data_IF_408562634056
#
_entry.id   IF_408562634056
#
_cell.length_a   1.000
_cell.length_b   1.000
_cell.length_c   1.000
_cell.angle_alpha   90.00
_cell.angle_beta   90.00
_cell.angle_gamma   90.00
#
_symmetry.space_group_name_H-M   'P 1'
#
loop_
_entity.id
_entity.type
_entity.pdbx_description
1 polymer ?
#
# COMPACT_ATOMS: atom_id res chain seq x y z
N UNK A 1 9.57 20.63 2.82
CA UNK A 1 8.30 20.67 2.34
C UNK A 1 7.75 21.85 2.33
N UNK A 2 6.92 22.41 1.50
CA UNK A 2 6.36 24.30 1.05
C UNK A 2 5.04 24.19 2.30
N UNK A 3 4.38 25.10 2.63
CA UNK A 3 3.32 25.16 3.40
C UNK A 3 1.63 24.63 2.03
N UNK A 4 2.19 25.09 1.31
CA UNK A 4 1.13 25.12 -0.29
C UNK A 4 1.22 23.49 -0.15
N UNK A 5 2.17 22.71 -0.07
CA UNK A 5 1.65 21.18 -0.49
C UNK A 5 1.44 20.43 0.77
N UNK A 6 1.87 21.22 1.95
CA UNK A 6 1.00 20.56 3.20
C UNK A 6 -0.60 21.32 3.20
N UNK A 7 -0.79 22.00 2.66
CA UNK A 7 -2.11 22.94 2.66
C UNK A 7 -3.04 22.25 1.75
N UNK A 8 -2.54 21.54 0.30
CA UNK A 8 -3.78 20.24 0.13
C UNK A 8 -3.53 19.24 0.27
N UNK A 9 -2.66 18.88 0.77
CA UNK A 9 -2.64 17.06 1.64
C UNK A 9 -3.80 17.35 2.96
N UNK A 10 -3.62 18.50 3.84
CA UNK A 10 -4.54 18.45 4.65
C UNK A 10 -6.15 18.73 4.41
N UNK A 11 -6.22 19.59 3.32
CA UNK A 11 -7.41 19.65 2.70
C UNK A 11 -8.57 18.47 2.14
N UNK A 12 -7.43 17.66 1.58
CA UNK A 12 -8.35 16.88 1.08
C UNK A 12 -8.13 15.42 1.96
N UNK A 13 -7.46 15.23 3.45
CA UNK A 13 -7.88 14.45 4.32
C UNK A 13 -8.69 15.04 5.23
N UNK A 14 -8.69 16.22 5.91
CA UNK A 14 -10.46 16.89 6.14
C UNK A 14 -11.71 16.27 5.82
N UNK A 15 -11.56 16.47 4.83
CA UNK A 15 -12.90 15.89 3.80
C UNK A 15 -13.15 14.85 4.05
N UNK A 16 -11.98 13.52 3.79
CA UNK A 16 -12.27 11.98 3.75
C UNK A 16 -12.29 11.55 4.75
N UNK A 17 -13.67 11.78 5.33
CA UNK A 17 -14.11 10.62 6.82
C UNK A 17 -14.36 9.26 5.93
N UNK A 18 -13.55 8.19 6.39
CA UNK A 18 -13.99 6.81 5.94
C UNK A 18 -13.29 5.67 7.25
N UNK A 19 -13.94 4.86 7.15
CA UNK A 19 -13.39 3.69 8.42
C UNK A 19 -12.07 2.98 8.09
N UNK A 20 -11.45 3.30 6.49
CA UNK A 20 -10.50 2.71 6.22
C UNK A 20 -9.13 4.09 6.17
N UNK A 21 -9.63 5.40 5.78
CA UNK A 21 -8.92 6.01 6.12
C UNK A 21 -8.41 6.70 7.69
N UNK A 22 -7.14 7.03 7.74
CA UNK A 22 -6.48 7.71 9.35
C UNK A 22 -7.38 8.55 9.36
N UNK A 23 -8.00 8.89 10.69
CA UNK A 23 -8.36 10.09 11.03
C UNK A 23 -7.44 11.09 11.22
N UNK A 24 -7.78 12.62 10.38
CA UNK A 24 -7.27 13.72 10.80
C UNK A 24 -7.74 14.42 12.05
N UNK A 25 -6.82 14.45 13.01
CA UNK A 25 -7.38 15.60 14.16
C UNK A 25 -6.97 16.78 14.34
N UNK A 26 -6.31 17.31 13.60
CA UNK A 26 -5.23 18.78 13.90
C UNK A 26 -4.11 18.85 13.18
N UNK A 27 -3.42 20.27 13.44
CA UNK A 27 -1.97 20.32 13.41
C UNK A 27 -1.78 20.94 14.55
N UNK A 28 -0.33 20.83 14.74
CA UNK A 28 0.28 21.59 16.01
C UNK A 28 1.64 22.23 15.22
N UNK A 29 1.73 23.36 15.33
CA UNK A 29 2.61 24.39 15.25
C UNK A 29 3.58 24.32 16.23
N UNK A 30 3.18 24.53 17.54
CA UNK A 30 3.90 25.10 19.12
C UNK A 30 5.16 23.91 19.66
N UNK A 31 4.36 22.14 19.39
CA UNK A 31 5.79 21.59 19.94
C UNK A 31 6.61 21.63 19.59
N UNK A 32 7.12 21.80 17.72
CA UNK A 32 8.13 21.76 17.24
C UNK A 32 8.80 23.52 16.63
N UNK A 33 8.86 24.41 17.92
CA UNK A 33 8.75 25.75 17.25
C UNK A 33 10.19 25.50 16.22
N UNK A 34 10.24 26.69 14.92
CA UNK A 34 11.32 26.73 13.91
C UNK A 34 11.21 25.31 13.43
N UNK A 35 10.10 25.06 13.09
CA UNK A 35 10.10 23.54 12.29
C UNK A 35 8.25 24.19 11.53
N UNK A 36 8.63 23.54 10.06
CA UNK A 36 6.99 23.68 9.55
C UNK A 36 5.84 22.93 10.21
N UNK A 37 4.67 23.17 10.38
CA UNK A 37 3.32 22.97 11.13
C UNK A 37 2.79 20.85 10.72
N UNK A 38 3.02 20.25 12.14
CA UNK A 38 2.62 18.54 12.03
C UNK A 38 1.51 18.64 12.13
N UNK A 39 1.01 17.46 11.36
CA UNK A 39 -0.35 16.53 11.21
C UNK A 39 -0.63 15.96 12.46
N UNK A 40 -1.64 15.93 13.01
CA UNK A 40 -2.20 15.04 14.94
C UNK A 40 -2.97 13.84 14.14
N UNK A 41 -2.54 12.81 14.44
CA UNK A 41 -3.34 12.05 13.96
C UNK A 41 -3.53 10.48 15.21
N UNK A 42 -4.60 9.85 15.44
CA UNK A 42 -4.68 8.78 16.35
C UNK A 42 -3.35 7.90 16.59
N UNK A 43 -2.65 7.28 17.64
CA UNK A 43 -1.83 6.41 17.12
C UNK A 43 -1.68 4.92 16.87
N UNK A 44 -1.49 4.62 15.76
CA UNK A 44 -1.36 3.32 15.37
C UNK A 44 -0.78 2.42 16.07
N UNK A 45 -1.01 1.67 17.11
CA UNK A 45 -0.41 0.73 17.58
C UNK A 45 0.51 -0.72 16.83
N UNK A 46 -0.32 -0.66 15.57
CA UNK A 46 0.47 -1.76 14.69
C UNK A 46 1.99 -1.34 14.07
N UNK A 47 1.70 0.01 13.92
CA UNK A 47 2.57 0.88 13.00
C UNK A 47 2.27 0.60 11.67
N UNK A 48 2.77 0.62 10.97
CA UNK A 48 3.02 0.67 9.03
C UNK A 48 3.24 -1.16 8.71
N UNK A 49 2.20 -1.72 7.33
CA UNK A 49 1.98 -2.89 7.11
C UNK A 49 3.77 -3.18 7.18
N UNK A 50 4.67 -3.00 6.45
CA UNK A 50 5.97 -3.42 6.32
C UNK A 50 6.28 -3.89 7.47
N UNK A 51 6.22 -3.00 9.15
CA UNK A 51 6.54 -3.28 9.89
C UNK A 51 5.61 -4.44 10.68
N UNK A 52 4.54 -4.53 10.46
CA UNK A 52 4.00 -5.68 11.09
C UNK A 52 3.82 -7.12 10.53
N UNK A 53 3.90 -7.12 9.21
CA UNK A 53 4.50 -8.16 8.25
C UNK A 53 6.44 -8.71 8.92
N UNK A 54 6.82 -8.07 8.96
CA UNK A 54 8.02 -8.47 9.39
C UNK A 54 8.16 -8.78 10.62
N UNK A 55 7.39 -8.46 11.77
CA UNK A 55 7.22 -8.61 12.79
C UNK A 55 6.18 -9.71 13.45
N UNK A 56 5.90 -10.62 12.41
CA UNK A 56 4.23 -11.70 12.46
C UNK A 56 4.13 -12.49 11.74
N UNK A 57 5.65 -12.86 10.98
CA UNK A 57 5.21 -13.89 10.43
C UNK A 57 5.18 -15.54 10.60
N UNK A 58 4.78 -15.62 11.37
CA UNK A 58 4.70 -16.74 12.18
C UNK A 58 3.53 -17.20 13.52
N UNK A 59 2.73 -15.59 13.60
CA UNK A 59 1.97 -15.75 14.93
C UNK A 59 0.60 -15.24 14.20
N UNK A 60 -0.10 -14.82 13.42
CA UNK A 60 -1.18 -14.11 13.40
C UNK A 60 -2.71 -14.91 13.80
N UNK A 61 -3.33 -14.72 14.82
CA UNK A 61 -4.79 -14.86 14.74
C UNK A 61 -5.98 -14.41 14.01
N UNK A 62 -5.32 -13.13 13.47
CA UNK A 62 -6.46 -12.60 12.46
C UNK A 62 -6.63 -12.91 11.26
N UNK A 63 -7.28 -13.79 10.75
CA UNK A 63 -6.76 -13.98 9.30
C UNK A 63 -7.30 -12.97 7.67
N UNK A 64 -7.42 -11.86 8.46
CA UNK A 64 -7.76 -11.38 7.03
C UNK A 64 -6.88 -10.12 6.45
N UNK A 65 -5.40 -9.87 7.56
CA UNK A 65 -4.79 -8.93 6.56
C UNK A 65 -3.19 -10.04 5.92
N UNK A 66 -3.31 -11.06 6.41
CA UNK A 66 -2.08 -11.96 5.99
C UNK A 66 -2.81 -12.38 4.53
N UNK A 67 -4.17 -12.59 4.23
CA UNK A 67 -4.96 -12.79 3.12
C UNK A 67 -4.58 -11.71 2.07
N UNK A 68 -4.29 -10.31 2.51
CA UNK A 68 -3.61 -9.48 1.62
C UNK A 68 -2.23 -9.42 0.72
N UNK A 69 -1.28 -9.64 1.83
CA UNK A 69 0.09 -9.60 1.48
C UNK A 69 0.65 -10.63 1.33
N UNK A 70 0.72 -11.03 0.06
CA UNK A 70 1.35 -12.13 -0.31
C UNK A 70 2.34 -12.40 -0.48
N UNK A 71 3.65 -12.09 -0.57
CA UNK A 71 4.74 -11.82 -0.09
C UNK A 71 5.15 -11.54 0.99
N UNK A 72 5.14 -10.52 1.76
CA UNK A 72 5.82 -9.90 2.38
C UNK A 72 7.13 -9.20 2.38
N UNK A 73 7.60 -9.40 0.97
CA UNK A 73 8.85 -8.87 0.60
C UNK A 73 8.50 -7.46 -0.39
N UNK A 74 9.43 -7.14 -0.35
CA UNK A 74 9.04 -5.58 -1.23
C UNK A 74 9.41 -5.94 -2.79
N UNK A 75 8.62 -5.01 -3.24
CA UNK A 75 8.78 -5.70 -5.34
C UNK A 75 10.13 -5.18 -5.66
N UNK A 76 9.83 -6.09 -6.47
CA UNK A 76 11.96 -6.63 -7.14
C UNK A 76 12.80 -6.86 -6.09
N UNK A 77 13.34 -7.69 -5.15
CA UNK A 77 13.79 -8.36 -4.06
C UNK A 77 15.30 -8.32 -4.30
N UNK A 78 15.28 -8.53 -5.77
CA UNK A 78 16.44 -8.67 -5.97
C UNK A 78 17.80 -7.86 -6.68
N UNK A 79 16.93 -6.75 -6.57
CA UNK A 79 17.33 -5.48 -7.52
C UNK A 79 18.13 -4.38 -6.37
N UNK A 80 19.09 -3.97 -6.18
CA UNK A 80 19.82 -3.35 -5.17
C UNK A 80 19.44 -1.69 -5.49
N UNK A 81 19.61 -1.64 -7.07
CA UNK A 81 19.94 -0.06 -6.84
C UNK A 81 17.89 0.30 -7.48
N UNK A 82 17.88 1.36 -7.11
CA UNK A 82 16.44 1.83 -7.26
C UNK A 82 16.47 2.11 -8.63
N UNK A 83 17.51 3.06 -9.63
CA UNK A 83 17.16 3.35 -10.57
C UNK A 83 17.04 1.91 -11.48
N UNK A 84 17.61 0.37 -11.75
CA UNK A 84 17.68 -0.41 -12.05
C UNK A 84 16.02 -0.65 -11.73
N UNK A 85 15.47 -0.30 -10.91
CA UNK A 85 13.51 -0.85 -10.79
C UNK A 85 13.12 0.36 -11.69
N UNK A 86 12.80 1.42 -12.18
CA UNK A 86 13.02 2.21 -12.48
C UNK A 86 13.11 2.01 -13.86
N UNK A 87 14.24 1.24 -14.31
CA UNK A 87 14.52 1.44 -16.18
C UNK A 87 13.48 -0.31 -15.84
N UNK A 88 13.81 -1.29 -15.13
CA UNK A 88 12.72 -2.48 -15.52
C UNK A 88 11.31 -2.64 -15.92
N UNK A 89 10.38 -1.17 -14.63
CA UNK A 89 9.32 -1.02 -15.18
C UNK A 89 9.13 -0.44 -16.14
N UNK A 90 9.72 0.68 -16.71
CA UNK A 90 9.91 1.34 -18.18
C UNK A 90 10.09 0.21 -18.95
N UNK A 91 10.41 -0.83 -19.13
CA UNK A 91 10.81 -1.97 -20.02
C UNK A 91 9.28 -2.84 -19.88
N UNK A 92 8.32 -2.25 -19.16
CA UNK A 92 7.00 -3.02 -18.98
C UNK A 92 7.25 -4.02 -18.23
N UNK A 93 8.56 -4.53 -17.17
CA UNK A 93 8.48 -5.21 -16.35
C UNK A 93 7.80 -4.92 -15.49
N UNK A 94 7.30 -6.31 -14.71
CA UNK A 94 6.45 -5.67 -13.57
C UNK A 94 7.20 -7.24 -12.31
N UNK A 95 6.26 -7.22 -10.79
CA UNK A 95 6.92 -8.14 -10.16
C UNK A 95 6.46 -9.10 -10.38
N UNK A 96 7.28 -10.33 -10.42
CA UNK A 96 6.40 -11.92 -10.79
C UNK A 96 5.00 -12.13 -9.61
N UNK A 97 4.43 -12.59 -10.26
CA UNK A 97 3.19 -13.52 -9.36
C UNK A 97 3.98 -13.97 -8.40
N UNK A 98 3.10 -14.27 -7.22
CA UNK A 98 3.27 -14.86 -5.98
C UNK A 98 2.99 -16.10 -6.54
N UNK A 99 3.78 -17.08 -6.63
CA UNK A 99 3.45 -18.63 -6.69
C UNK A 99 3.44 -19.67 -5.12
N UNK A 100 3.55 -19.03 -3.96
CA UNK A 100 4.37 -19.44 -3.38
C UNK A 100 4.30 -20.63 -2.94
N UNK A 101 5.32 -21.44 -1.47
CA UNK A 101 5.46 -22.18 -1.22
C UNK A 101 5.44 -23.05 -0.49
N UNK A 102 5.02 -24.54 0.05
CA UNK A 102 4.58 -25.22 0.62
C UNK A 102 4.81 -24.55 2.34
N UNK A 103 5.89 -24.10 2.87
CA UNK A 103 6.00 -23.77 4.11
C UNK A 103 6.46 -22.61 4.09
N UNK A 104 5.58 -21.73 3.29
CA UNK A 104 5.83 -20.01 3.07
C UNK A 104 4.39 -19.34 2.24
N UNK A 105 4.41 -17.99 2.14
CA UNK A 105 3.38 -17.36 1.39
C UNK A 105 2.34 -18.27 0.37
N UNK A 106 1.41 -18.16 0.63
CA UNK A 106 -0.19 -18.67 0.19
C UNK A 106 0.82 -18.12 -1.76
N UNK A 107 0.35 -18.96 -2.89
CA UNK A 107 -0.09 -18.97 -3.82
C UNK A 107 -0.99 -17.50 -4.54
N UNK A 108 -0.86 -16.88 -5.22
CA UNK A 108 -2.15 -15.95 -5.80
C UNK A 108 -2.78 -16.48 -6.36
N UNK A 109 -4.46 -16.59 -6.33
CA UNK A 109 -5.30 -17.26 -7.54
C UNK A 109 -5.55 -16.62 -8.95
N UNK A 110 -5.55 -16.98 -9.58
CA UNK A 110 -5.89 -15.95 -11.48
C UNK A 110 -6.56 -15.07 -11.27
N UNK A 111 -7.68 -15.51 -11.00
CA UNK A 111 -8.68 -13.94 -10.70
C UNK A 111 -7.50 -12.48 -9.72
N UNK A 112 -7.23 -12.75 -8.65
CA UNK A 112 -6.69 -11.69 -8.28
C UNK A 112 -5.31 -10.89 -9.08
N UNK A 113 -4.70 -12.01 -9.39
CA UNK A 113 -3.51 -11.91 -10.66
C UNK A 113 -3.90 -11.36 -11.29
N UNK A 114 -4.52 -11.77 -12.43
CA UNK A 114 -5.50 -11.00 -13.54
C UNK A 114 -6.11 -9.06 -12.94
N UNK A 115 -6.60 -9.54 -11.86
CA UNK A 115 -6.94 -8.10 -10.87
C UNK A 115 -5.65 -6.96 -11.08
N UNK A 116 -4.53 -7.41 -10.14
CA UNK A 116 -3.66 -6.84 -10.37
C UNK A 116 -2.78 -6.53 -11.51
N UNK A 117 -2.71 -7.27 -12.67
CA UNK A 117 -2.34 -7.27 -14.16
C UNK A 117 -2.91 -6.37 -14.38
N UNK A 118 -4.15 -5.50 -14.66
CA UNK A 118 -4.98 -4.58 -15.20
C UNK A 118 -4.75 -3.60 -14.23
N UNK A 119 -4.58 -3.13 -12.87
CA UNK A 119 -4.34 -1.94 -12.14
C UNK A 119 -2.77 -2.01 -12.73
N UNK A 120 -1.81 -2.06 -12.85
CA UNK A 120 -0.71 -1.88 -13.45
C UNK A 120 -0.55 -1.63 -15.02
N UNK A 121 -1.68 -1.69 -15.82
CA UNK A 121 -1.99 -1.86 -17.33
C UNK A 121 -0.98 -0.99 -17.86
N UNK A 122 -0.04 -0.93 -18.71
CA UNK A 122 0.75 0.46 -19.40
C UNK A 122 0.04 1.67 -20.28
N UNK A 123 -1.39 1.30 -20.75
CA UNK A 123 -1.95 2.51 -20.27
C UNK A 123 -2.75 2.15 -19.93
N UNK A 124 -2.52 4.09 -19.03
CA UNK A 124 -3.79 4.44 -17.94
C UNK A 124 -4.77 4.00 -18.34
N UNK A 125 -5.77 4.11 -19.25
CA UNK A 125 -7.25 3.92 -19.95
C UNK A 125 -7.33 2.48 -19.52
N UNK A 126 -6.32 1.37 -19.72
CA UNK A 126 -6.95 0.14 -19.71
C UNK A 126 -6.87 -0.45 -18.30
N UNK A 127 -6.47 1.09 -16.98
CA UNK A 127 -6.68 0.04 -16.35
C UNK A 127 -7.76 0.34 -15.28
N UNK A 128 -8.62 -0.64 -14.53
CA UNK A 128 -9.61 -0.69 -13.79
C UNK A 128 -9.80 0.60 -12.98
N UNK A 129 -10.80 1.33 -12.55
CA UNK A 129 -11.35 1.69 -11.69
C UNK A 129 -11.31 1.26 -10.24
N UNK A 130 -11.60 2.37 -9.18
CA UNK A 130 -11.44 1.40 -7.85
C UNK A 130 -12.67 0.82 -7.57
N UNK A 131 -13.77 1.26 -8.19
CA UNK A 131 -15.24 0.58 -8.30
C UNK A 131 -15.16 -0.78 -8.83
N UNK A 132 -14.43 -1.02 -9.87
CA UNK A 132 -14.31 -2.26 -10.83
C UNK A 132 -13.29 -3.15 -10.09
N UNK A 133 -12.37 -2.37 -9.33
CA UNK A 133 -11.29 -3.33 -8.04
C UNK A 133 -11.89 -3.57 -7.38
N UNK A 134 -12.88 -3.49 -6.64
CA UNK A 134 -13.30 -3.64 -5.29
C UNK A 134 -14.44 -4.74 -5.40
N UNK A 135 -14.83 -4.83 -6.35
CA UNK A 135 -15.92 -5.63 -7.18
C UNK A 135 -15.35 -6.95 -7.13
N UNK A 136 -14.00 -7.22 -8.13
CA UNK A 136 -13.14 -8.53 -8.17
C UNK A 136 -12.26 -8.55 -7.00
N UNK A 137 -11.91 -8.09 -6.30
CA UNK A 137 -11.77 -8.43 -4.79
C UNK A 137 -12.12 -9.28 -4.04
N UNK A 138 -13.59 -8.44 -4.20
CA UNK A 138 -14.64 -8.95 -3.14
C UNK A 138 -15.06 -10.26 -3.69
N UNK A 139 -15.32 -10.56 -5.03
CA UNK A 139 -15.54 -11.76 -5.97
C UNK A 139 -14.52 -13.01 -6.09
N UNK A 140 -13.48 -12.46 -5.70
CA UNK A 140 -12.10 -13.27 -5.31
C UNK A 140 -11.68 -14.10 -3.66
N UNK A 141 -12.10 -13.60 -2.77
CA UNK A 141 -11.83 -14.02 -1.45
C UNK A 141 -12.48 -14.94 -0.87
#
# INVERSE_FOLDING_TARGET
>A
MNLQSLSQEVLTWVHLKHIYILPFLGLDEKIFEGYPPCIITPYMRNGTMSNFVKNRMGTLPDKRVDQLIYTGEQPFPSIREDITVVLEILKEVHPSRPSGSPDGPRAMSDGLWATVKACWAHKPSDRHDMDKVSELIKASS
#
